data_IF_183644477417
#
_entry.id   IF_183644477417
#
_cell.length_a   1.000
_cell.length_b   1.000
_cell.length_c   1.000
_cell.angle_alpha   90.00
_cell.angle_beta   90.00
_cell.angle_gamma   90.00
#
_symmetry.space_group_name_H-M   'P 1'
#
loop_
_entity.id
_entity.type
_entity.pdbx_description
1 polymer ?
#
# COMPACT_ATOMS: atom_id res chain seq x y z
N UNK A 1 -26.58 -42.53 4.82
CA UNK A 1 -26.40 -43.19 6.20
C UNK A 1 -24.98 -42.09 6.34
N UNK A 2 -24.91 -41.16 7.03
CA UNK A 2 -23.63 -39.24 6.94
C UNK A 2 -23.07 -39.64 7.14
N UNK A 3 -22.59 -38.37 6.62
CA UNK A 3 -20.62 -37.38 6.75
C UNK A 3 -20.69 -37.56 7.64
N UNK A 4 -21.24 -37.32 8.48
CA UNK A 4 -21.14 -36.68 10.14
C UNK A 4 -19.66 -37.69 11.06
N UNK A 5 -19.90 -38.93 10.18
CA UNK A 5 -19.25 -39.80 11.18
C UNK A 5 -17.76 -39.81 10.56
N UNK A 6 -17.28 -39.36 9.43
CA UNK A 6 -15.93 -39.65 9.11
C UNK A 6 -15.11 -38.19 9.78
N UNK A 7 -15.68 -37.04 10.06
CA UNK A 7 -14.93 -35.84 10.29
C UNK A 7 -14.61 -35.83 12.29
N UNK A 8 -15.71 -36.80 12.78
CA UNK A 8 -15.03 -37.20 14.40
C UNK A 8 -14.43 -37.81 14.64
N UNK A 9 -13.87 -38.79 14.02
CA UNK A 9 -12.40 -39.03 13.52
C UNK A 9 -11.23 -38.71 13.27
N UNK A 10 -10.86 -38.22 12.46
CA UNK A 10 -10.22 -37.17 12.43
C UNK A 10 -9.71 -36.21 13.39
N UNK A 11 -10.52 -36.11 13.96
CA UNK A 11 -10.17 -34.54 14.88
C UNK A 11 -9.86 -35.64 16.35
N UNK A 12 -10.19 -36.50 16.65
CA UNK A 12 -9.29 -37.73 17.96
C UNK A 12 -7.76 -37.98 17.21
N UNK A 13 -7.30 -37.66 16.27
CA UNK A 13 -6.31 -38.28 15.99
C UNK A 13 -4.97 -37.20 16.32
N UNK A 14 -5.54 -35.84 16.12
CA UNK A 14 -4.08 -34.99 15.84
C UNK A 14 -4.08 -34.26 17.76
N UNK A 15 -4.75 -34.75 18.18
CA UNK A 15 -4.97 -34.13 19.71
C UNK A 15 -3.53 -35.09 20.49
N UNK A 16 -2.78 -36.08 20.04
CA UNK A 16 -2.16 -36.80 20.67
C UNK A 16 -0.78 -36.51 20.79
N UNK A 17 -0.13 -35.78 19.60
CA UNK A 17 1.27 -35.19 19.51
C UNK A 17 1.77 -34.10 20.01
N UNK A 18 1.50 -33.39 20.84
CA UNK A 18 2.09 -32.33 21.49
C UNK A 18 3.23 -32.66 22.60
N UNK A 19 4.39 -32.67 22.70
CA UNK A 19 5.22 -32.69 23.53
C UNK A 19 5.43 -31.12 24.35
N UNK A 20 5.74 -31.45 25.60
CA UNK A 20 5.53 -29.74 25.79
C UNK A 20 7.09 -29.20 26.56
N UNK A 21 7.48 -28.34 26.08
CA UNK A 21 9.12 -27.91 26.42
C UNK A 21 8.28 -26.36 26.69
N UNK A 22 8.66 -26.35 28.21
CA UNK A 22 8.23 -25.15 28.92
C UNK A 22 10.01 -24.58 29.42
N UNK A 23 10.07 -23.21 29.47
CA UNK A 23 10.47 -22.55 30.59
C UNK A 23 9.94 -22.05 31.77
N UNK A 24 10.08 -22.11 32.85
CA UNK A 24 9.64 -21.41 34.39
C UNK A 24 9.83 -20.12 34.44
N UNK A 25 9.16 -19.44 34.70
CA UNK A 25 9.05 -18.48 35.51
C UNK A 25 8.08 -18.20 36.22
N UNK A 26 8.37 -18.24 37.66
CA UNK A 26 7.51 -18.58 38.59
C UNK A 26 6.57 -17.07 38.81
N UNK A 27 5.49 -17.36 39.47
CA UNK A 27 4.75 -16.19 40.66
C UNK A 27 4.09 -14.69 39.78
N UNK A 28 2.95 -15.02 40.11
CA UNK A 28 1.76 -13.55 40.20
C UNK A 28 1.66 -12.79 39.13
N UNK A 29 0.89 -13.19 38.39
CA UNK A 29 -0.20 -12.32 37.83
C UNK A 29 -1.80 -13.31 36.90
N UNK A 30 -1.99 -14.62 37.81
CA UNK A 30 -3.31 -14.74 37.57
C UNK A 30 -4.44 -13.39 37.63
N UNK A 31 -4.64 -12.95 37.11
CA UNK A 31 -5.93 -11.86 36.85
C UNK A 31 -6.19 -11.09 35.55
N UNK A 32 -5.38 -11.43 34.20
CA UNK A 32 -5.31 -10.30 33.20
C UNK A 32 -6.33 -11.30 32.37
N UNK A 33 -5.96 -12.83 31.98
CA UNK A 33 -6.41 -13.69 31.16
C UNK A 33 -7.51 -14.13 31.07
N UNK A 34 -8.35 -13.39 31.51
CA UNK A 34 -9.79 -13.85 31.29
C UNK A 34 -10.61 -13.16 30.80
N UNK A 35 -10.15 -11.83 30.48
CA UNK A 35 -10.80 -10.64 29.62
C UNK A 35 -10.31 -10.84 28.20
N UNK A 36 -9.94 -11.83 27.44
CA UNK A 36 -9.26 -11.36 26.26
C UNK A 36 -10.43 -12.63 25.49
N UNK A 37 -10.61 -13.11 26.08
CA UNK A 37 -11.87 -14.47 25.43
C UNK A 37 -13.43 -14.23 25.23
N UNK A 38 -14.21 -13.01 25.41
CA UNK A 38 -15.21 -13.20 25.09
C UNK A 38 -15.75 -12.21 24.28
N UNK A 39 -14.82 -10.95 23.77
CA UNK A 39 -16.02 -10.44 22.51
C UNK A 39 -15.72 -10.68 21.29
N UNK A 40 -16.95 -11.20 20.97
CA UNK A 40 -17.20 -11.43 19.73
C UNK A 40 -16.79 -9.70 19.15
N UNK A 41 -16.40 -10.00 17.72
CA UNK A 41 -16.09 -8.73 17.09
C UNK A 41 -17.80 -8.09 16.91
N UNK A 42 -17.56 -6.61 17.60
CA UNK A 42 -19.24 -5.96 17.44
C UNK A 42 -18.73 -5.96 15.61
N UNK A 43 -19.85 -6.63 14.68
CA UNK A 43 -19.93 -6.30 13.52
C UNK A 43 -20.20 -4.92 13.04
N UNK A 44 -20.57 -4.30 13.86
CA UNK A 44 -20.97 -2.40 13.42
C UNK A 44 -19.94 -1.50 14.15
N UNK A 45 -18.72 -0.99 14.08
CA UNK A 45 -17.51 -0.16 14.63
C UNK A 45 -18.23 1.19 13.25
N UNK A 46 -18.21 0.82 11.96
CA UNK A 46 -18.64 1.65 11.63
C UNK A 46 -20.21 2.88 12.09
N UNK A 47 -21.17 1.90 12.74
CA UNK A 47 -22.55 2.18 13.37
C UNK A 47 -22.46 2.69 14.61
N UNK A 48 -21.59 2.41 14.85
CA UNK A 48 -20.90 3.59 16.96
C UNK A 48 -20.36 4.48 16.35
N UNK A 49 -19.60 4.65 15.43
CA UNK A 49 -18.68 6.15 15.52
C UNK A 49 -20.21 6.89 14.10
N UNK A 50 -20.94 6.53 13.80
CA UNK A 50 -22.16 7.18 13.66
C UNK A 50 -22.98 7.79 14.32
N UNK A 51 -23.49 7.43 15.43
CA UNK A 51 -24.23 7.29 16.52
C UNK A 51 -23.10 7.96 17.98
N UNK A 52 -22.20 8.37 17.83
CA UNK A 52 -21.57 9.41 19.04
C UNK A 52 -21.48 10.65 18.58
N UNK A 53 -21.02 10.81 16.90
CA UNK A 53 -21.18 11.90 16.37
C UNK A 53 -22.51 12.71 16.24
N UNK A 54 -24.09 11.94 16.48
CA UNK A 54 -25.17 12.81 16.23
C UNK A 54 -25.37 14.22 16.95
N UNK A 55 -24.80 13.80 18.14
CA UNK A 55 -24.33 15.48 19.06
C UNK A 55 -22.99 16.38 18.67
N UNK A 56 -22.64 15.75 17.78
CA UNK A 56 -21.01 16.65 16.82
C UNK A 56 -22.06 17.62 16.10
N UNK A 57 -23.10 18.47 16.33
CA UNK A 57 -23.23 19.77 16.00
C UNK A 57 -22.64 20.30 15.59
N UNK A 58 -21.65 20.68 14.83
CA UNK A 58 -20.72 22.00 14.79
C UNK A 58 -21.44 23.01 14.74
N UNK A 59 -21.58 23.72 15.66
CA UNK A 59 -21.79 25.11 15.67
C UNK A 59 -21.63 26.01 14.51
N UNK A 60 -22.33 26.02 13.31
CA UNK A 60 -21.99 26.82 12.14
C UNK A 60 -22.20 27.79 12.57
N UNK A 61 -21.97 28.92 13.85
CA UNK A 61 -22.25 30.22 14.07
C UNK A 61 -22.28 31.28 12.90
N UNK A 62 -23.74 31.47 12.31
CA UNK A 62 -23.73 32.64 11.10
C UNK A 62 -22.97 34.00 11.70
N UNK A 63 -22.32 34.22 10.65
CA UNK A 63 -21.59 35.22 11.21
C UNK A 63 -22.11 36.22 11.56
N UNK A 64 -22.74 36.52 12.77
CA UNK A 64 -23.47 38.16 13.60
C UNK A 64 -24.00 37.51 14.75
N UNK A 65 -24.29 36.09 14.21
CA UNK A 65 -25.54 35.32 15.78
C UNK A 65 -24.71 35.33 16.94
N UNK A 66 -25.30 36.15 18.15
CA UNK A 66 -24.68 36.56 19.73
C UNK A 66 -25.00 34.62 20.26
N UNK A 67 -23.82 33.96 20.78
CA UNK A 67 -24.00 32.90 21.51
C UNK A 67 -25.26 33.23 22.58
N UNK A 68 -25.64 32.10 22.84
CA UNK A 68 -27.11 31.96 23.53
C UNK A 68 -26.09 32.48 25.36
N UNK A 69 -25.08 31.88 25.65
CA UNK A 69 -24.60 31.80 26.98
C UNK A 69 -23.58 33.17 26.75
N UNK A 70 -23.32 34.65 25.83
CA UNK A 70 -22.39 35.35 26.18
C UNK A 70 -23.07 36.34 26.60
N UNK A 71 -22.36 37.11 27.71
CA UNK A 71 -22.97 38.83 27.95
C UNK A 71 -22.88 39.91 27.35
N UNK A 72 -23.76 41.11 27.01
CA UNK A 72 -24.00 41.82 26.16
C UNK A 72 -22.40 42.39 26.24
N UNK A 73 -21.44 42.75 26.94
CA UNK A 73 -20.51 43.62 27.32
C UNK A 73 -19.39 42.87 26.64
N UNK A 74 -19.50 41.17 26.75
CA UNK A 74 -18.22 40.55 26.22
C UNK A 74 -18.14 40.22 24.85
N UNK A 75 -19.62 39.99 24.24
CA UNK A 75 -19.60 40.34 23.01
C UNK A 75 -19.28 41.30 22.36
N UNK A 76 -19.71 42.74 22.74
CA UNK A 76 -19.39 44.13 22.42
C UNK A 76 -17.76 44.59 22.36
N UNK A 77 -17.52 43.71 23.13
CA UNK A 77 -16.05 43.54 23.49
C UNK A 77 -15.17 42.91 22.79
N UNK A 78 -15.55 41.57 21.77
CA UNK A 78 -15.26 40.89 20.78
C UNK A 78 -15.18 41.20 20.10
N UNK A 79 -16.14 42.13 19.61
CA UNK A 79 -16.47 43.08 18.12
C UNK A 79 -15.94 44.13 18.20
N UNK A 80 -15.42 44.54 18.89
CA UNK A 80 -14.88 46.21 19.14
C UNK A 80 -13.11 46.05 19.29
N UNK A 81 -12.53 44.86 20.02
CA UNK A 81 -11.43 44.54 19.85
C UNK A 81 -10.75 43.65 19.41
N UNK A 82 -11.96 43.32 18.18
CA UNK A 82 -11.31 41.72 17.32
C UNK A 82 -10.59 40.87 17.58
N UNK A 83 -11.26 40.36 18.67
CA UNK A 83 -10.50 39.04 19.18
C UNK A 83 -9.96 37.58 18.54
N UNK A 84 -11.03 37.79 17.77
CA UNK A 84 -10.88 36.09 17.11
C UNK A 84 -10.17 36.41 15.99
N UNK A 85 -10.41 37.79 15.50
CA UNK A 85 -8.93 37.94 14.31
C UNK A 85 -7.38 37.74 14.73
N UNK A 86 -7.28 38.50 16.50
CA UNK A 86 -6.14 38.77 17.53
C UNK A 86 -5.54 37.14 17.14
N UNK A 87 -6.37 36.20 17.62
CA UNK A 87 -6.38 34.78 17.93
C UNK A 87 -5.96 34.21 16.66
N UNK A 88 -6.81 34.55 15.24
CA UNK A 88 -6.54 33.60 14.17
C UNK A 88 -5.06 34.22 13.82
N UNK A 89 -4.60 35.76 13.97
CA UNK A 89 -3.11 36.34 13.80
C UNK A 89 -2.37 35.56 14.51
N UNK A 90 -1.90 35.44 15.96
CA UNK A 90 -1.17 34.47 16.57
C UNK A 90 -1.46 33.25 16.07
N UNK A 91 -2.06 32.31 15.91
CA UNK A 91 -2.30 30.71 15.51
C UNK A 91 -1.25 30.87 14.27
N UNK A 92 -1.22 32.12 13.22
CA UNK A 92 -0.58 32.08 12.14
C UNK A 92 0.78 32.74 12.35
N UNK A 93 1.08 33.40 13.14
CA UNK A 93 2.00 33.72 13.32
C UNK A 93 3.24 32.74 14.28
N UNK A 94 2.55 32.08 14.94
CA UNK A 94 2.91 30.74 15.73
C UNK A 94 3.30 29.77 14.67
N UNK A 95 2.92 29.40 13.20
CA UNK A 95 3.15 28.94 12.08
C UNK A 95 4.29 29.16 11.44
N UNK A 96 4.03 30.78 11.14
CA UNK A 96 5.34 31.57 10.57
C UNK A 96 6.89 31.19 11.07
N UNK A 97 6.65 31.16 12.42
CA UNK A 97 8.00 31.09 13.33
C UNK A 97 8.72 29.51 13.25
N UNK A 98 7.98 28.56 12.85
CA UNK A 98 8.22 27.14 12.30
C UNK A 98 9.12 26.81 11.25
N UNK A 99 9.81 26.34 11.44
CA UNK A 99 10.97 25.54 10.54
C UNK A 99 10.15 24.92 9.22
N UNK A 100 10.16 25.60 8.01
CA UNK A 100 9.88 24.82 7.17
C UNK A 100 9.37 23.70 6.59
N UNK A 101 8.41 22.84 6.19
CA UNK A 101 8.53 20.91 5.67
C UNK A 101 8.95 21.18 4.24
N UNK A 102 9.19 22.07 3.73
CA UNK A 102 9.99 21.90 2.41
C UNK A 102 11.39 21.12 1.96
N UNK A 103 10.93 20.12 0.92
CA UNK A 103 12.53 19.22 0.75
C UNK A 103 12.84 20.15 -0.43
N UNK A 104 14.41 20.20 -0.75
CA UNK A 104 15.14 20.99 -1.81
C UNK A 104 15.05 19.98 -3.29
N UNK A 105 13.72 19.79 -3.76
CA UNK A 105 13.95 18.76 -4.90
C UNK A 105 14.69 19.84 -6.06
N UNK A 106 15.58 18.80 -6.54
CA UNK A 106 16.02 17.75 -6.57
C UNK A 106 17.61 17.27 -6.10
N UNK A 107 17.66 17.97 -5.24
CA UNK A 107 19.22 17.34 -4.84
C UNK A 107 18.57 16.30 -3.06
N UNK A 108 17.20 17.10 -2.52
CA UNK A 108 16.79 15.90 -1.59
C UNK A 108 14.92 15.12 -1.93
N UNK A 109 15.38 14.11 -2.11
CA UNK A 109 14.54 12.89 -2.35
C UNK A 109 13.53 12.77 -0.80
N UNK A 110 12.56 12.78 -1.21
CA UNK A 110 11.19 12.65 -0.07
C UNK A 110 11.32 10.71 -0.16
N UNK A 111 12.12 9.84 1.32
CA UNK A 111 11.95 8.86 1.54
C UNK A 111 11.19 7.80 0.95
N UNK A 112 11.27 6.73 0.46
CA UNK A 112 10.68 5.61 -0.59
C UNK A 112 10.81 4.46 0.14
N UNK A 113 9.70 3.62 0.14
CA UNK A 113 9.47 2.22 1.06
C UNK A 113 10.35 1.25 0.33
N UNK A 114 10.93 0.02 0.08
CA UNK A 114 10.66 -1.25 -1.01
C UNK A 114 10.04 -1.43 -1.71
N UNK A 115 9.08 -1.16 -1.17
CA UNK A 115 7.48 -1.83 -1.66
C UNK A 115 7.08 -0.85 -2.70
N UNK A 116 7.48 0.76 -3.28
CA UNK A 116 7.12 1.49 -4.17
C UNK A 116 7.33 0.77 -5.52
N UNK A 117 6.17 1.76 -6.23
CA UNK A 117 5.75 0.88 -7.34
C UNK A 117 5.80 1.61 -8.72
N UNK A 118 6.87 1.70 -9.17
CA UNK A 118 7.49 2.32 -10.77
C UNK A 118 7.70 1.93 -11.74
N UNK A 119 8.38 2.16 -12.38
CA UNK A 119 8.54 2.01 -13.72
C UNK A 119 8.57 0.51 -14.00
N UNK A 120 7.96 -0.16 -14.99
CA UNK A 120 7.79 -1.56 -14.86
C UNK A 120 9.96 -1.84 -15.49
N UNK A 121 10.30 -2.85 -15.22
CA UNK A 121 11.20 -3.82 -15.74
C UNK A 121 11.63 -5.38 -15.86
N UNK A 122 11.63 -6.11 -17.00
CA UNK A 122 11.81 -7.32 -17.19
C UNK A 122 13.08 -7.38 -16.79
N UNK A 123 13.58 -8.79 -15.88
CA UNK A 123 14.69 -9.20 -15.39
C UNK A 123 15.00 -10.85 -15.88
N UNK A 124 16.47 -10.55 -16.11
CA UNK A 124 17.09 -11.79 -16.39
C UNK A 124 17.33 -12.64 -14.95
N UNK A 125 17.53 -14.00 -15.19
CA UNK A 125 18.42 -15.03 -14.56
C UNK A 125 19.67 -14.57 -14.50
N UNK A 126 20.12 -14.89 -13.31
CA UNK A 126 21.99 -14.80 -13.13
C UNK A 126 22.72 -15.08 -14.23
N UNK A 127 22.23 -16.39 -14.58
CA UNK A 127 22.72 -16.78 -16.24
C UNK A 127 22.98 -15.91 -17.47
N UNK A 128 22.11 -14.51 -17.29
CA UNK A 128 22.11 -13.50 -18.57
C UNK A 128 20.34 -14.32 -19.11
N UNK A 129 19.69 -15.34 -19.36
CA UNK A 129 19.02 -15.53 -19.83
C UNK A 129 17.04 -14.91 -19.14
N UNK A 130 16.58 -14.33 -20.09
CA UNK A 130 15.10 -13.63 -19.59
C UNK A 130 14.52 -15.07 -18.43
N UNK A 131 13.72 -14.38 -17.37
CA UNK A 131 13.30 -14.97 -17.09
C UNK A 131 11.28 -15.36 -17.50
N UNK A 132 11.05 -14.07 -18.22
CA UNK A 132 9.75 -14.45 -18.47
C UNK A 132 9.45 -15.85 -19.72
N UNK A 133 8.91 -16.63 -19.24
CA UNK A 133 7.85 -17.89 -19.76
C UNK A 133 6.70 -17.67 -20.92
N UNK A 134 6.39 -16.84 -21.61
CA UNK A 134 5.32 -16.42 -21.90
C UNK A 134 3.95 -16.90 -21.59
N UNK A 135 3.96 -17.07 -20.23
CA UNK A 135 2.75 -17.73 -19.34
C UNK A 135 1.58 -16.85 -19.88
N UNK A 136 1.19 -15.36 -20.24
CA UNK A 136 0.41 -14.80 -20.16
C UNK A 136 -0.76 -14.63 -19.28
N UNK A 137 -0.30 -14.78 -17.90
CA UNK A 137 -0.76 -14.52 -16.49
C UNK A 137 -1.18 -12.71 -16.35
N UNK A 138 0.27 -12.10 -16.92
CA UNK A 138 0.33 -11.14 -16.37
C UNK A 138 -0.96 -10.42 -17.83
N UNK A 139 -0.94 -10.43 -18.40
CA UNK A 139 -2.34 -10.06 -19.49
C UNK A 139 -3.19 -10.46 -19.26
N UNK A 140 -3.38 -11.22 -18.29
CA UNK A 140 -5.01 -12.15 -17.73
C UNK A 140 -5.39 -10.89 -16.71
N UNK A 141 -4.44 -10.95 -15.77
CA UNK A 141 -4.55 -10.35 -14.47
C UNK A 141 -4.74 -8.47 -14.60
N UNK A 142 -4.00 -8.00 -15.75
CA UNK A 142 -4.48 -6.41 -16.13
C UNK A 142 -5.58 -6.14 -15.87
N UNK A 143 -6.10 -5.22 -14.98
CA UNK A 143 -7.34 -4.77 -14.72
C UNK A 143 -7.33 -3.39 -15.89
N UNK A 144 -6.20 -2.80 -16.47
CA UNK A 144 -6.77 -1.91 -17.76
C UNK A 144 -6.10 -2.57 -19.07
N UNK A 145 -6.36 -3.77 -19.25
CA UNK A 145 -5.63 -4.39 -20.63
C UNK A 145 -4.37 -4.00 -20.96
N UNK A 146 -3.26 -3.05 -20.56
CA UNK A 146 -1.95 -1.97 -20.72
C UNK A 146 -1.24 -3.34 -21.40
N UNK A 147 -1.17 -4.61 -21.26
CA UNK A 147 0.22 -5.63 -21.76
C UNK A 147 -0.31 -6.36 -22.99
N UNK A 148 0.11 -6.30 -23.95
CA UNK A 148 0.10 -7.59 -25.30
C UNK A 148 1.08 -8.58 -24.83
N UNK A 149 1.07 -9.58 -24.98
CA UNK A 149 2.16 -10.79 -25.19
C UNK A 149 1.90 -11.95 -26.47
N UNK A 150 2.62 -11.87 -27.55
CA UNK A 150 2.95 -12.89 -27.93
C UNK A 150 3.74 -13.69 -27.67
N UNK A 151 3.87 -15.16 -28.25
CA UNK A 151 4.30 -16.22 -27.59
C UNK A 151 4.92 -17.51 -28.83
N UNK A 152 6.02 -17.16 -29.31
CA UNK A 152 6.72 -18.40 -30.11
C UNK A 152 7.22 -19.52 -29.54
N UNK A 153 7.62 -20.48 -29.75
CA UNK A 153 9.10 -21.61 -29.55
C UNK A 153 10.30 -21.19 -30.19
N UNK A 154 11.59 -20.88 -29.75
CA UNK A 154 13.22 -20.56 -30.17
C UNK A 154 13.38 -21.78 -30.52
N UNK A 155 14.37 -21.58 -31.12
CA UNK A 155 15.04 -22.89 -32.14
C UNK A 155 16.03 -23.73 -30.76
N UNK A 156 15.67 -23.11 -29.52
CA UNK A 156 16.50 -23.84 -28.03
C UNK A 156 14.83 -24.90 -27.57
N UNK A 157 13.80 -24.49 -28.10
CA UNK A 157 12.33 -25.59 -27.76
C UNK A 157 11.80 -24.43 -26.25
N UNK A 158 12.71 -23.51 -26.05
CA UNK A 158 11.82 -22.63 -24.68
C UNK A 158 11.03 -21.78 -25.52
N UNK A 159 9.93 -21.35 -24.84
CA UNK A 159 8.85 -20.73 -25.29
C UNK A 159 9.03 -19.67 -24.39
N UNK A 160 9.41 -18.64 -25.52
CA UNK A 160 9.79 -17.05 -25.13
C UNK A 160 8.59 -16.00 -25.86
N UNK A 161 8.38 -14.75 -25.19
CA UNK A 161 8.09 -13.78 -25.75
C UNK A 161 8.75 -13.49 -27.43
N UNK A 162 7.92 -12.91 -28.15
CA UNK A 162 8.52 -12.27 -29.41
C UNK A 162 8.10 -10.41 -29.05
N UNK A 163 6.61 -10.63 -28.72
CA UNK A 163 6.49 -9.13 -28.64
C UNK A 163 5.91 -9.44 -27.04
N UNK A 164 6.48 -8.16 -26.32
CA UNK A 164 5.86 -8.22 -25.27
C UNK A 164 6.05 -6.61 -24.79
N UNK A 165 4.58 -5.98 -25.12
CA UNK A 165 4.22 -4.52 -24.97
C UNK A 165 3.38 -4.13 -23.78
N UNK A 166 4.09 -3.17 -23.40
CA UNK A 166 3.30 -2.12 -22.02
C UNK A 166 2.79 -0.86 -22.86
N UNK A 167 1.35 -0.51 -22.54
CA UNK A 167 0.98 0.94 -22.79
C UNK A 167 0.93 0.98 -21.08
N UNK A 168 2.00 2.24 -21.13
CA UNK A 168 1.98 2.96 -19.49
C UNK A 168 1.32 4.24 -19.47
N UNK A 169 0.61 4.76 -20.88
CA UNK A 169 -0.76 5.44 -20.40
C UNK A 169 -1.91 4.82 -20.09
N UNK A 170 -2.05 3.60 -20.25
CA UNK A 170 -3.12 2.53 -19.82
C UNK A 170 -2.71 1.92 -18.68
N UNK A 171 -1.75 1.86 -18.21
CA UNK A 171 -1.23 1.20 -16.89
C UNK A 171 -1.28 2.31 -15.31
N UNK A 172 -1.89 1.63 -14.67
CA UNK A 172 -2.71 2.01 -13.66
C UNK A 172 -1.63 1.96 -12.50
N UNK A 173 -0.52 1.08 -12.45
CA UNK A 173 0.77 0.87 -10.76
C UNK A 173 0.21 0.14 -10.58
N UNK A 174 -0.18 -0.65 -10.34
CA UNK A 174 -1.22 -1.58 -9.19
C UNK A 174 -0.66 -2.72 -8.51
N UNK A 175 1.22 -2.91 -9.03
CA UNK A 175 1.36 -4.07 -9.10
C UNK A 175 1.01 -5.73 -9.07
N UNK A 176 -0.12 -5.57 -9.33
CA UNK A 176 -0.66 -7.12 -9.84
C UNK A 176 -0.14 -8.10 -10.73
N UNK A 177 0.41 -7.21 -11.97
CA UNK A 177 1.87 -8.69 -12.78
C UNK A 177 2.73 -8.71 -12.20
N UNK A 178 3.50 -8.23 -10.88
CA UNK A 178 4.36 -8.42 -10.05
C UNK A 178 3.97 -9.67 -9.07
N UNK A 179 3.05 -9.51 -8.80
CA UNK A 179 2.16 -10.97 -7.50
C UNK A 179 2.13 -11.56 -8.91
N UNK A 180 0.86 -11.76 -9.92
CA UNK A 180 0.36 -12.94 -10.61
C UNK A 180 2.02 -14.08 -11.47
N UNK A 181 2.93 -12.82 -11.27
CA UNK A 181 4.30 -13.67 -12.16
C UNK A 181 4.85 -14.65 -11.27
N UNK A 182 4.53 -16.35 -12.15
CA UNK A 182 5.30 -17.22 -11.46
C UNK A 182 6.86 -17.67 -11.22
N UNK A 183 7.45 -16.42 -12.11
CA UNK A 183 9.07 -16.56 -12.22
C UNK A 183 9.45 -15.18 -11.60
N UNK A 184 8.59 -14.54 -11.38
CA UNK A 184 9.31 -12.69 -11.21
C UNK A 184 10.08 -11.87 -12.13
N UNK A 185 9.05 -12.72 -13.73
CA UNK A 185 9.80 -11.96 -14.62
C UNK A 185 9.50 -10.56 -14.80
N UNK A 186 8.68 -9.84 -14.41
CA UNK A 186 7.87 -8.31 -14.84
C UNK A 186 7.85 -8.18 -13.12
N UNK A 187 8.95 -6.68 -12.48
CA UNK A 187 8.60 -6.06 -11.32
C UNK A 187 8.48 -4.91 -12.06
N UNK A 188 7.63 -4.19 -10.79
CA UNK A 188 7.75 -2.89 -10.55
C UNK A 188 8.78 -2.25 -10.36
N UNK A 189 9.84 -1.39 -10.82
CA UNK A 189 10.97 -0.99 -10.26
C UNK A 189 11.03 0.12 -9.17
N UNK A 190 12.06 0.74 -8.78
CA UNK A 190 11.93 1.88 -8.01
C UNK A 190 11.84 3.22 -9.23
N UNK A 191 12.02 3.52 -10.12
CA UNK A 191 12.16 4.49 -11.08
C UNK A 191 10.70 5.10 -11.03
N UNK A 192 10.64 6.27 -10.50
CA UNK A 192 9.53 7.37 -11.17
C UNK A 192 9.42 8.45 -12.27
N UNK A 193 10.91 8.60 -12.06
CA UNK A 193 11.62 10.18 -13.10
C UNK A 193 11.67 9.97 -14.44
N UNK A 194 10.32 9.10 -14.87
CA UNK A 194 10.73 8.95 -16.95
C UNK A 194 9.50 9.76 -17.30
N UNK A 195 8.97 10.98 -16.69
CA UNK A 195 8.01 11.65 -18.14
C UNK A 195 9.22 11.93 -18.86
N UNK A 196 8.42 11.46 -20.15
CA UNK A 196 9.04 11.64 -22.05
C UNK A 196 7.81 12.90 -22.10
N UNK A 197 8.42 13.84 -23.59
CA UNK A 197 8.06 14.27 -23.96
C UNK A 197 7.04 14.35 -25.47
N UNK A 198 6.71 13.10 -25.89
CA UNK A 198 6.21 12.40 -26.83
C UNK A 198 5.25 11.29 -26.04
N UNK A 199 4.14 10.93 -26.49
CA UNK A 199 3.10 9.86 -26.31
C UNK A 199 3.55 8.69 -26.42
N UNK A 200 4.91 8.85 -28.03
CA UNK A 200 4.64 7.34 -28.43
C UNK A 200 5.93 6.86 -27.46
N UNK A 201 6.88 7.05 -26.85
CA UNK A 201 7.70 7.11 -25.73
C UNK A 201 7.52 6.36 -24.37
N UNK A 202 6.10 6.39 -24.29
CA UNK A 202 5.52 5.50 -23.15
C UNK A 202 4.81 3.85 -23.64
N UNK A 203 4.76 3.95 -24.91
CA UNK A 203 4.70 2.51 -25.35
C UNK A 203 5.59 2.20 -25.58
N UNK A 204 5.77 0.93 -24.56
CA UNK A 204 7.50 0.24 -24.39
C UNK A 204 6.79 -0.83 -24.90
N UNK A 205 8.01 -1.09 -25.74
CA UNK A 205 8.45 -2.95 -26.33
C UNK A 205 9.11 -3.69 -25.34
N UNK A 206 9.57 -4.59 -25.76
CA UNK A 206 9.91 -5.76 -24.73
C UNK A 206 11.37 -5.45 -24.28
N UNK A 207 12.47 -4.60 -25.43
CA UNK A 207 13.51 -4.38 -25.35
C UNK A 207 14.01 -3.05 -24.26
N UNK A 208 12.66 -2.39 -24.30
CA UNK A 208 13.13 -1.15 -23.64
C UNK A 208 12.90 -1.51 -22.23
N UNK A 209 11.73 -2.75 -21.78
CA UNK A 209 11.76 -2.95 -20.89
C UNK A 209 13.23 -4.00 -20.17
N UNK A 210 13.64 -4.57 -21.03
CA UNK A 210 14.66 -5.62 -20.47
C UNK A 210 15.51 -4.35 -20.20
N UNK A 211 16.00 -2.87 -21.22
CA UNK A 211 17.16 -2.25 -21.12
C UNK A 211 16.90 -1.20 -19.48
N UNK A 212 15.73 -1.24 -18.88
CA UNK A 212 15.19 -1.14 -17.87
C UNK A 212 15.64 -1.52 -16.72
N UNK A 213 14.92 -3.19 -17.21
CA UNK A 213 15.77 -4.34 -15.82
C UNK A 213 17.52 -4.09 -15.82
N UNK A 214 18.05 -4.50 -16.75
CA UNK A 214 19.61 -4.27 -16.90
C UNK A 214 20.08 -3.13 -15.95
N UNK A 215 19.59 -1.81 -16.24
CA UNK A 215 19.84 -0.76 -15.61
C UNK A 215 19.42 -0.78 -14.24
N UNK A 216 18.22 -1.45 -13.81
CA UNK A 216 17.73 -1.24 -12.21
C UNK A 216 17.99 -2.72 -11.56
N UNK A 217 18.71 -3.85 -12.41
CA UNK A 217 18.52 -5.00 -11.27
C UNK A 217 19.56 -4.85 -9.99
N UNK A 218 20.46 -4.35 -9.87
CA UNK A 218 20.70 -4.47 -8.67
C UNK A 218 20.01 -3.85 -7.21
N UNK A 219 18.98 -2.82 -7.58
CA UNK A 219 18.15 -2.22 -6.72
C UNK A 219 17.32 -3.14 -6.60
N UNK A 220 16.39 -3.14 -7.83
CA UNK A 220 15.55 -4.38 -7.71
C UNK A 220 15.35 -5.69 -6.75
N UNK A 221 16.96 -5.89 -6.95
CA UNK A 221 17.51 -7.47 -6.28
C UNK A 221 17.13 -6.85 -4.92
N UNK A 222 17.84 -5.87 -4.38
CA UNK A 222 17.85 -5.59 -3.28
C UNK A 222 16.85 -5.29 -2.26
N UNK A 223 15.39 -4.89 -2.85
CA UNK A 223 14.05 -4.54 -2.54
C UNK A 223 13.51 -5.90 -2.20
N UNK A 224 13.40 -6.95 -3.59
CA UNK A 224 13.36 -8.10 -3.58
C UNK A 224 13.51 -8.90 -2.52
N UNK A 225 15.07 -9.28 -1.79
CA UNK A 225 15.14 -9.29 -0.98
C UNK A 225 14.74 -8.94 0.52
N UNK A 226 14.64 -7.57 0.60
CA UNK A 226 13.93 -7.50 1.59
C UNK A 226 12.70 -7.73 2.13
N UNK A 227 12.15 -7.86 0.84
CA UNK A 227 10.65 -7.89 0.60
C UNK A 227 10.20 -9.58 0.67
N UNK A 228 10.80 -10.69 0.78
CA UNK A 228 10.92 -11.81 0.38
C UNK A 228 9.69 -12.68 1.06
N UNK A 229 9.86 -12.29 2.45
CA UNK A 229 9.35 -12.86 3.69
C UNK A 229 7.77 -12.63 3.56
N UNK A 230 7.37 -11.57 2.77
CA UNK A 230 6.03 -11.26 3.00
C UNK A 230 5.22 -11.14 1.76
N UNK A 231 5.37 -12.10 1.14
CA UNK A 231 4.88 -12.47 -0.57
C UNK A 231 4.27 -13.97 -0.33
#
# INVERSE_FOLDING_TARGET
MNQRVILSRVASSLARNASPVTPRCTGALVGFARFYASQQAPSNIHEKRVSENRNFSIPHQTWGERDATQSVWDFSAKTFFMTEIARGFWTVLMQYLREPYTLHYPFEKGPLSPRFRGEHALRRYPSGEERCIACKLCEAICPAQAITIEAEPREDDSRRTVRYDIDMTKCIYCGLCQEACPVDAIVEGPNFEYSTETREELLYNKEKLLANGDRWESEIAQNLRSEQMYR
#
